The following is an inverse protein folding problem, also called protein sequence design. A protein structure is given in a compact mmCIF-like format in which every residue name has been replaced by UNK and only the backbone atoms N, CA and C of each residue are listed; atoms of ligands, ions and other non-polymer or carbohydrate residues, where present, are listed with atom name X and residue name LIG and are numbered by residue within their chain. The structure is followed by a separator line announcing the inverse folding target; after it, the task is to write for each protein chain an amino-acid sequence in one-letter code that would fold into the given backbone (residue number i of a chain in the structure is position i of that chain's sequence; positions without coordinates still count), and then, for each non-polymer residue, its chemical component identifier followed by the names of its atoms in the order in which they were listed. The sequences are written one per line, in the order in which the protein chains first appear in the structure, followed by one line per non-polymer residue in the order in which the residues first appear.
data_IF_407048711781
#
_entry.id   IF_407048711781
#
_cell.length_a   1.000
_cell.length_b   1.000
_cell.length_c   1.000
_cell.angle_alpha   90.00
_cell.angle_beta   90.00
_cell.angle_gamma   90.00
#
_symmetry.space_group_name_H-M   'P 1'
#
loop_
_entity.id
_entity.type
_entity.pdbx_description
1 polymer ?
#
# COMPACT_ATOMS: atom_id res chain seq x y z
N UNK A 1 -36.62 -60.19 -36.30
CA UNK A 1 -35.51 -59.67 -35.26
C UNK A 1 -34.63 -58.59 -35.49
N UNK A 2 -35.49 -57.46 -34.72
CA UNK A 2 -35.10 -55.73 -34.45
C UNK A 2 -33.72 -56.07 -33.92
N UNK A 3 -32.24 -55.37 -34.55
CA UNK A 3 -31.31 -55.08 -33.75
C UNK A 3 -31.54 -53.72 -33.49
N UNK A 4 -31.85 -53.18 -31.73
CA UNK A 4 -31.27 -52.26 -31.65
C UNK A 4 -29.80 -51.48 -31.40
N UNK A 5 -29.33 -50.54 -32.09
CA UNK A 5 -28.04 -49.98 -31.83
C UNK A 5 -28.17 -49.00 -30.89
N UNK A 6 -27.69 -48.89 -29.94
CA UNK A 6 -27.91 -47.60 -28.63
C UNK A 6 -26.55 -46.55 -29.70
N UNK A 7 -26.34 -45.87 -29.87
CA UNK A 7 -25.78 -44.83 -29.87
C UNK A 7 -25.09 -44.11 -28.74
N UNK A 8 -24.27 -44.54 -28.43
CA UNK A 8 -23.58 -43.60 -27.34
C UNK A 8 -22.73 -42.28 -26.95
N UNK A 9 -23.87 -41.61 -27.28
CA UNK A 9 -23.27 -39.82 -26.55
C UNK A 9 -22.17 -39.71 -25.96
N UNK A 10 -21.43 -39.29 -26.51
CA UNK A 10 -19.96 -38.78 -25.43
C UNK A 10 -19.86 -37.31 -25.08
N UNK A 11 -20.48 -37.59 -24.00
CA UNK A 11 -20.72 -35.74 -23.93
C UNK A 11 -18.90 -35.34 -23.37
N UNK A 12 -17.70 -34.87 -23.97
CA UNK A 12 -17.03 -34.24 -23.30
C UNK A 12 -17.68 -33.04 -22.76
N UNK A 13 -17.22 -32.89 -21.51
CA UNK A 13 -17.55 -31.32 -21.04
C UNK A 13 -16.20 -30.96 -21.11
N UNK A 14 -15.88 -29.84 -21.65
CA UNK A 14 -14.91 -28.73 -21.82
C UNK A 14 -14.60 -28.15 -20.96
N UNK A 15 -13.71 -28.45 -19.60
CA UNK A 15 -13.36 -27.80 -18.32
C UNK A 15 -12.21 -26.57 -18.40
N UNK A 16 -13.49 -25.47 -19.24
CA UNK A 16 -12.19 -24.11 -19.82
C UNK A 16 -11.49 -23.89 -17.96
N UNK A 17 -10.06 -23.95 -18.08
CA UNK A 17 -9.27 -23.13 -17.11
C UNK A 17 -9.64 -22.15 -16.59
N UNK A 18 -9.91 -21.83 -15.36
CA UNK A 18 -10.81 -20.56 -14.93
C UNK A 18 -9.13 -20.20 -14.38
N UNK A 19 -8.99 -18.80 -15.82
CA UNK A 19 -7.70 -18.47 -15.36
C UNK A 19 -8.04 -16.88 -14.09
N UNK A 20 -7.18 -18.02 -13.26
CA UNK A 20 -7.07 -17.52 -11.83
C UNK A 20 -6.32 -16.35 -12.19
N UNK A 21 -7.23 -14.71 -11.69
CA UNK A 21 -6.26 -13.38 -12.02
C UNK A 21 -5.01 -13.54 -10.83
N UNK A 22 -4.36 -13.40 -11.72
CA UNK A 22 -3.25 -13.11 -10.26
C UNK A 22 -3.15 -11.98 -9.85
N UNK A 23 -3.25 -11.92 -8.66
CA UNK A 23 -3.32 -10.45 -7.94
C UNK A 23 -1.93 -10.10 -7.94
N UNK A 24 -1.40 -9.01 -8.24
CA UNK A 24 -0.10 -8.63 -8.81
C UNK A 24 0.18 -7.40 -7.37
N UNK A 25 1.46 -7.69 -6.33
CA UNK A 25 2.03 -7.37 -5.78
C UNK A 25 3.28 -6.45 -5.71
N UNK A 26 2.98 -5.21 -5.25
CA UNK A 26 4.25 -4.42 -5.32
C UNK A 26 4.55 -3.79 -4.17
N UNK A 27 5.49 -4.31 -3.80
CA UNK A 27 6.57 -3.89 -2.44
C UNK A 27 7.43 -3.02 -2.68
N UNK A 28 6.89 -1.58 -1.12
CA UNK A 28 7.67 -0.69 -1.36
C UNK A 28 8.42 -0.52 -0.62
N UNK A 29 9.84 -0.38 -0.47
CA UNK A 29 10.97 -0.12 0.62
C UNK A 29 10.80 1.35 1.13
N UNK A 30 10.34 1.70 2.10
CA UNK A 30 10.34 2.89 2.40
C UNK A 30 11.93 3.73 3.57
N UNK A 31 12.71 4.47 3.15
CA UNK A 31 13.62 4.31 4.21
C UNK A 31 12.72 5.41 5.16
N UNK A 32 12.84 5.57 6.52
CA UNK A 32 12.29 6.43 7.41
C UNK A 32 13.25 6.72 8.49
N UNK A 33 13.26 8.03 8.93
CA UNK A 33 14.07 8.42 10.17
C UNK A 33 13.53 9.22 10.74
N UNK A 34 12.99 9.15 11.82
CA UNK A 34 12.18 9.81 13.09
C UNK A 34 13.00 10.41 14.21
N UNK A 35 13.30 11.44 14.53
CA UNK A 35 14.02 11.83 15.52
C UNK A 35 13.20 12.87 16.65
N UNK A 36 13.48 12.77 17.76
CA UNK A 36 12.87 13.74 18.87
C UNK A 36 11.13 13.85 18.52
N UNK A 37 10.84 12.78 18.47
CA UNK A 37 9.35 12.39 18.70
C UNK A 37 8.94 12.90 20.07
N UNK A 38 7.70 13.37 20.28
CA UNK A 38 6.31 13.62 21.51
C UNK A 38 6.83 12.42 22.00
N UNK A 39 6.69 12.48 23.63
CA UNK A 39 6.29 11.29 24.27
C UNK A 39 5.25 10.56 24.07
N UNK A 40 4.21 11.35 23.69
CA UNK A 40 2.88 10.96 23.38
C UNK A 40 2.69 10.32 21.71
N UNK A 41 3.41 10.23 21.16
CA UNK A 41 3.57 9.38 19.64
C UNK A 41 4.27 8.22 20.06
N UNK A 42 3.27 7.48 19.52
CA UNK A 42 3.89 5.85 20.49
C UNK A 42 3.39 5.15 19.27
N UNK A 43 3.20 5.35 17.97
CA UNK A 43 2.95 4.61 16.93
C UNK A 43 3.36 5.54 15.90
N UNK A 44 3.68 4.90 14.88
CA UNK A 44 3.65 5.51 13.41
C UNK A 44 3.23 4.48 11.86
N UNK A 45 3.01 5.13 11.00
CA UNK A 45 2.50 4.41 9.70
C UNK A 45 3.16 4.92 8.64
N UNK A 46 3.65 3.66 7.80
CA UNK A 46 3.78 4.08 6.31
C UNK A 46 3.00 3.95 5.41
N UNK A 47 2.27 4.31 4.53
CA UNK A 47 1.15 4.24 3.82
C UNK A 47 1.65 4.76 2.40
N UNK A 48 1.42 3.22 1.79
CA UNK A 48 2.17 3.68 -0.08
C UNK A 48 0.67 3.53 -0.60
N UNK A 49 0.63 4.61 -1.71
CA UNK A 49 -0.88 4.68 -2.79
C UNK A 49 -0.53 4.83 -4.08
N UNK A 50 -0.70 3.55 -4.83
CA UNK A 50 -0.70 3.32 -6.21
C UNK A 50 -1.88 4.24 -7.04
N UNK A 51 -1.53 4.98 -7.84
CA UNK A 51 -2.18 5.87 -8.30
C UNK A 51 -1.95 6.31 -10.25
N UNK A 52 -2.70 7.16 -11.00
CA UNK A 52 -2.84 7.67 -12.35
C UNK A 52 -1.87 8.92 -12.42
N UNK A 53 -1.13 9.11 -12.93
CA UNK A 53 -0.66 10.43 -13.56
C UNK A 53 -1.50 11.64 -14.06
N UNK A 54 -2.79 10.86 -14.76
CA UNK A 54 -3.90 11.78 -15.42
C UNK A 54 -4.87 11.99 -14.37
N UNK A 55 -4.86 11.01 -13.24
CA UNK A 55 -5.51 11.24 -12.06
C UNK A 55 -4.95 11.33 -10.65
N UNK A 56 -4.48 12.50 -10.36
CA UNK A 56 -3.24 12.16 -9.03
C UNK A 56 -4.20 11.91 -7.76
N UNK A 57 -5.39 12.68 -7.85
CA UNK A 57 -6.22 12.32 -6.86
C UNK A 57 -7.05 11.12 -6.43
N UNK A 58 -6.86 10.49 -7.48
CA UNK A 58 -7.89 9.08 -7.42
C UNK A 58 -6.31 7.93 -6.52
N UNK A 59 -6.92 7.31 -5.99
CA UNK A 59 -6.04 6.30 -4.81
C UNK A 59 -6.64 4.53 -5.58
N UNK A 60 -5.97 4.55 -6.29
CA UNK A 60 -6.28 3.04 -7.15
C UNK A 60 -5.74 2.27 -6.27
N UNK A 61 -4.97 1.60 -5.57
CA UNK A 61 -4.85 1.19 -4.43
C UNK A 61 -3.97 1.60 -3.53
N UNK A 62 -3.99 0.90 -1.69
CA UNK A 62 -3.70 1.57 -0.87
C UNK A 62 -3.23 0.24 0.16
N UNK A 63 -2.49 0.38 0.55
CA UNK A 63 -1.79 0.07 1.75
C UNK A 63 -0.90 0.64 2.92
N UNK A 64 -1.03 -0.02 4.05
CA UNK A 64 0.34 0.60 4.92
C UNK A 64 1.02 -0.34 6.42
N UNK A 65 2.04 -0.32 6.89
CA UNK A 65 2.65 -0.95 7.66
C UNK A 65 2.18 -0.18 8.54
N UNK A 66 2.21 -0.81 9.90
CA UNK A 66 2.37 0.43 11.44
C UNK A 66 3.20 -0.30 11.79
N UNK A 67 3.49 0.72 12.94
CA UNK A 67 5.13 0.20 13.65
C UNK A 67 5.11 1.07 14.81
N UNK A 68 5.40 0.46 16.48
CA UNK A 68 5.77 1.32 17.34
C UNK A 68 7.01 2.02 17.14
N UNK A 69 6.73 3.16 18.27
CA UNK A 69 8.19 3.60 17.93
C UNK A 69 8.08 4.57 19.47
N UNK A 70 9.35 4.61 20.12
CA UNK A 70 9.76 5.12 21.09
C UNK A 70 11.13 6.58 20.95
N UNK A 71 10.18 7.94 20.99
CA UNK A 71 11.12 8.73 20.43
C UNK A 71 11.43 9.34 18.95
N UNK A 72 12.21 7.83 18.54
CA UNK A 72 12.98 7.78 17.30
C UNK A 72 12.82 6.61 16.79
N UNK A 73 12.85 6.44 15.32
CA UNK A 73 12.99 5.20 14.76
C UNK A 73 13.89 5.60 12.98
N UNK A 74 14.68 4.67 13.32
CA UNK A 74 15.74 4.32 11.94
C UNK A 74 15.81 3.05 11.49
N UNK A 75 15.14 3.43 9.81
CA UNK A 75 14.98 1.80 9.01
C UNK A 75 14.57 1.62 8.12
N UNK A 76 14.13 0.36 7.42
CA UNK A 76 13.65 0.48 6.22
C UNK A 76 12.47 0.00 6.77
N UNK A 77 11.11 0.62 6.36
CA UNK A 77 9.82 -0.03 6.05
C UNK A 77 9.33 -0.88 4.79
N UNK A 78 9.09 -1.74 4.66
CA UNK A 78 8.40 -2.44 3.68
C UNK A 78 7.05 -2.34 3.51
N UNK A 79 5.99 -1.58 2.84
CA UNK A 79 5.20 -1.62 2.27
C UNK A 79 4.33 -2.59 1.44
N UNK A 80 3.94 -3.46 1.29
CA UNK A 80 3.25 -4.68 0.02
C UNK A 80 1.46 -4.28 -0.34
N UNK A 81 1.71 -3.84 -1.39
CA UNK A 81 0.13 -2.94 -1.99
C UNK A 81 -0.18 -3.85 -3.01
N UNK A 82 -1.31 -4.62 -2.96
CA UNK A 82 -2.27 -5.32 -3.78
C UNK A 82 -3.01 -4.55 -5.19
N UNK A 83 -2.74 -5.16 -6.21
CA UNK A 83 -3.24 -4.44 -7.41
C UNK A 83 -3.69 -5.30 -7.72
N UNK A 84 -5.46 -5.41 -7.88
CA UNK A 84 -5.92 -5.68 -8.69
C UNK A 84 -5.87 -5.70 -10.48
N UNK A 85 -5.93 -6.76 -11.19
CA UNK A 85 -5.67 -6.79 -12.51
C UNK A 85 -6.76 -5.67 -13.39
N UNK A 86 -7.33 -5.94 -12.54
CA UNK A 86 -8.53 -4.97 -13.50
C UNK A 86 -8.31 -3.64 -13.19
N UNK A 87 -7.07 -2.50 -12.38
CA UNK A 87 -6.75 -1.56 -12.50
C UNK A 87 -5.33 -1.44 -12.40
N UNK A 88 -4.40 -2.57 -13.22
CA UNK A 88 -3.18 -2.79 -12.85
C UNK A 88 -2.51 -1.91 -14.26
N UNK A 89 -3.40 -1.89 -15.23
CA UNK A 89 -2.88 -1.63 -16.68
C UNK A 89 -3.21 0.52 -16.36
N UNK A 90 -4.14 0.79 -15.42
CA UNK A 90 -4.01 2.53 -15.14
C UNK A 90 -3.21 2.74 -14.01
N UNK A 91 -2.50 1.82 -13.49
CA UNK A 91 -1.72 2.42 -12.30
C UNK A 91 -0.10 2.34 -12.65
N UNK A 92 0.45 3.80 -12.89
CA UNK A 92 1.83 4.51 -13.10
C UNK A 92 2.39 5.48 -12.56
N UNK A 93 2.01 5.70 -11.38
CA UNK A 93 2.53 6.53 -10.43
C UNK A 93 2.38 5.97 -9.00
N UNK A 94 3.12 6.05 -7.91
CA UNK A 94 3.19 6.08 -6.70
C UNK A 94 3.31 7.17 -5.37
N UNK A 95 3.09 7.16 -4.32
CA UNK A 95 3.54 7.93 -3.42
C UNK A 95 3.79 6.98 -2.02
N UNK A 96 4.47 7.43 -1.43
CA UNK A 96 4.30 6.86 0.29
C UNK A 96 4.63 8.19 1.59
N UNK A 97 3.80 7.79 2.63
CA UNK A 97 4.06 8.97 3.31
C UNK A 97 3.99 7.67 4.65
N UNK A 98 4.85 8.97 5.90
CA UNK A 98 4.72 8.80 7.23
C UNK A 98 3.55 9.46 7.48
N UNK A 99 2.80 8.55 8.69
CA UNK A 99 1.92 9.31 9.47
C UNK A 99 2.19 9.05 11.13
N UNK A 100 2.60 9.88 11.89
CA UNK A 100 2.78 9.99 13.26
C UNK A 100 1.23 9.82 13.89
N UNK A 101 0.55 8.93 15.08
CA UNK A 101 -0.11 8.64 15.92
C UNK A 101 0.09 9.23 17.06
N UNK A 102 -0.81 10.22 17.64
CA UNK A 102 -0.93 10.43 19.24
C UNK A 102 -2.50 10.45 19.84
N UNK A 103 -2.27 10.82 21.21
CA UNK A 103 -3.65 10.99 21.82
C UNK A 103 -4.96 11.36 21.14
N UNK A 104 -4.68 12.55 19.91
CA UNK A 104 -5.47 13.55 19.49
C UNK A 104 -5.61 12.92 18.24
N UNK A 105 -5.25 11.54 17.23
CA UNK A 105 -5.11 11.02 16.38
C UNK A 105 -3.91 11.17 15.67
N UNK A 106 -4.21 10.73 13.97
CA UNK A 106 -3.11 10.93 13.01
C UNK A 106 -2.93 12.02 12.12
N UNK A 107 -1.21 12.56 12.02
CA UNK A 107 -1.01 13.33 11.04
C UNK A 107 0.03 13.27 10.63
N UNK A 108 0.55 14.05 9.53
CA UNK A 108 1.74 13.58 8.60
C UNK A 108 2.69 14.49 9.47
N UNK A 109 4.22 13.77 10.15
CA UNK A 109 4.84 15.02 10.33
C UNK A 109 5.48 15.86 9.36
N UNK A 110 5.92 17.58 10.47
CA UNK A 110 6.62 18.42 9.72
C UNK A 110 6.69 19.31 10.73
N UNK A 111 7.71 19.93 10.12
CA UNK A 111 8.60 21.22 11.10
C UNK A 111 7.78 22.38 10.97
N UNK A 112 6.64 22.78 10.42
CA UNK A 112 5.83 23.41 10.74
C UNK A 112 4.19 23.39 11.38
N UNK A 113 4.13 21.90 11.58
CA UNK A 113 2.63 21.48 11.70
C UNK A 113 2.24 22.16 12.51
N UNK A 114 0.95 22.15 12.83
CA UNK A 114 0.05 23.02 13.88
C UNK A 114 -0.57 22.27 14.50
N UNK A 115 -0.38 21.04 14.88
CA UNK A 115 -0.22 19.86 15.44
C UNK A 115 1.35 19.48 16.30
N UNK A 116 1.08 20.37 17.58
CA UNK A 116 2.39 20.08 17.90
C UNK A 116 3.03 18.61 18.69
N UNK A 117 2.42 17.45 18.70
CA UNK A 117 2.93 16.12 18.23
C UNK A 117 3.37 15.82 17.19
N UNK A 118 3.01 16.42 16.28
CA UNK A 118 3.44 15.86 14.82
C UNK A 118 4.60 17.01 14.43
N UNK A 119 4.95 17.70 15.31
CA UNK A 119 6.07 19.10 14.98
C UNK A 119 7.12 18.49 15.36
N UNK A 120 8.18 17.99 14.39
CA UNK A 120 9.13 17.46 14.26
C UNK A 120 10.28 18.88 14.88
N UNK A 121 10.93 18.54 16.22
CA UNK A 121 11.75 19.43 16.52
C UNK A 121 13.48 19.32 16.22
N UNK A 122 13.80 20.32 15.80
CA UNK A 122 15.04 20.77 15.09
C UNK A 122 15.98 19.29 15.54
N UNK A 123 15.91 18.78 13.63
CA UNK A 123 17.02 17.73 13.53
C UNK A 123 16.49 16.55 13.29
N UNK A 124 15.10 16.93 13.35
CA UNK A 124 14.61 15.33 12.64
C UNK A 124 14.41 15.60 11.10
N UNK A 125 14.90 14.54 10.37
CA UNK A 125 15.48 14.83 9.49
C UNK A 125 14.11 13.26 8.80
N UNK A 126 12.94 14.12 8.44
CA UNK A 126 11.99 12.94 7.30
C UNK A 126 12.04 13.05 6.12
N UNK A 127 11.61 11.69 5.71
CA UNK A 127 11.25 11.70 4.57
C UNK A 127 10.28 11.20 4.83
N UNK A 128 9.23 12.32 4.41
CA UNK A 128 7.92 12.42 4.97
C UNK A 128 7.05 11.67 3.65
N UNK A 129 7.53 11.81 2.78
CA UNK A 129 6.98 11.25 1.38
C UNK A 129 8.42 11.49 0.33
N UNK A 130 7.83 9.95 -0.44
CA UNK A 130 8.99 9.37 -1.48
C UNK A 130 7.64 8.94 -2.72
N UNK A 131 7.88 9.37 -3.77
CA UNK A 131 7.11 8.87 -4.83
C UNK A 131 7.72 9.13 -6.28
N UNK A 132 7.33 8.04 -7.08
CA UNK A 132 7.68 7.50 -8.29
C UNK A 132 6.89 7.21 -9.36
N UNK A 133 7.71 6.75 -10.59
CA UNK A 133 6.74 6.05 -11.44
C UNK A 133 7.11 4.59 -11.20
N UNK A 134 5.82 3.59 -11.78
CA UNK A 134 5.87 2.19 -12.47
C UNK A 134 6.64 2.44 -13.59
#
# INVERSE_FOLDING_TARGET
MARLRYALILVTALLAPSAAFAEQTITFKVPVQLSNLYADVKKFSVGCTLRNKANPLATYAFDRTDLEVNKSYSGTVSVTVNVPDSIAAEVNAWDCAVHLFHAGGGCAPAPDSPIAACKTKGGATLVSKVQGTL
#
